data_IF_928293291887
#
_entry.id   IF_928293291887
#
_cell.length_a   1.000
_cell.length_b   1.000
_cell.length_c   1.000
_cell.angle_alpha   90.00
_cell.angle_beta   90.00
_cell.angle_gamma   90.00
#
_symmetry.space_group_name_H-M   'P 1'
#
loop_
_entity.id
_entity.type
_entity.pdbx_description
1 polymer ?
#
# COMPACT_ATOMS: atom_id res chain seq x y z
N UNK A 1 -23.02 -6.73 15.94
CA UNK A 1 -22.75 -5.65 15.80
C UNK A 1 -22.18 -4.49 14.71
N UNK A 2 -22.36 -4.27 13.91
CA UNK A 2 -21.61 -3.32 12.75
C UNK A 2 -20.74 -2.22 13.21
N UNK A 3 -19.30 -2.82 12.49
CA UNK A 3 -18.33 -2.26 12.52
C UNK A 3 -18.20 -0.40 11.92
N UNK A 4 -18.03 0.51 12.41
CA UNK A 4 -17.85 1.96 11.49
C UNK A 4 -17.04 1.78 10.48
N UNK A 5 -17.16 2.54 9.50
CA UNK A 5 -16.11 2.11 8.68
C UNK A 5 -15.24 3.30 8.89
N UNK A 6 -13.98 2.95 8.22
CA UNK A 6 -12.87 3.66 8.65
C UNK A 6 -12.93 4.75 8.01
N UNK A 7 -12.21 5.98 8.53
CA UNK A 7 -12.39 7.36 7.80
C UNK A 7 -11.57 8.26 8.00
N UNK A 8 -10.00 7.24 7.99
CA UNK A 8 -8.79 7.93 7.41
C UNK A 8 -8.18 8.78 8.69
N UNK A 9 -6.98 9.61 8.66
CA UNK A 9 -6.38 9.68 7.45
C UNK A 9 -5.94 8.55 6.44
N UNK A 10 -5.96 8.68 5.22
CA UNK A 10 -5.28 7.42 4.34
C UNK A 10 -4.08 8.02 3.78
N UNK A 11 -3.46 6.59 3.43
CA UNK A 11 -2.01 7.36 2.83
C UNK A 11 -1.80 5.73 2.24
N UNK A 12 -0.98 6.56 1.23
CA UNK A 12 -0.44 5.74 -0.29
C UNK A 12 1.18 5.66 -0.51
N UNK A 13 1.74 4.51 -0.25
CA UNK A 13 3.09 5.04 -0.26
C UNK A 13 3.64 4.29 -2.18
N UNK A 14 4.49 5.05 -2.66
CA UNK A 14 4.92 5.32 -4.19
C UNK A 14 6.31 5.90 -4.29
N UNK A 15 6.95 5.84 -5.18
CA UNK A 15 8.04 6.23 -5.51
C UNK A 15 7.86 7.29 -6.89
N UNK A 16 6.20 7.18 -7.50
CA UNK A 16 5.97 7.94 -7.78
C UNK A 16 5.85 9.74 -7.54
N UNK A 17 6.30 10.44 -8.18
CA UNK A 17 5.96 12.18 -8.30
C UNK A 17 4.56 12.29 -8.35
N UNK A 18 3.59 12.77 -7.65
CA UNK A 18 2.69 13.19 -7.50
C UNK A 18 1.80 14.65 -7.06
N UNK A 19 1.14 15.22 -8.16
CA UNK A 19 0.44 16.50 -6.95
C UNK A 19 -0.93 16.54 -6.53
N UNK A 20 -1.18 17.58 -5.55
CA UNK A 20 -2.80 17.59 -5.02
C UNK A 20 -3.08 17.74 -6.58
N UNK A 21 -4.66 16.72 -6.30
CA UNK A 21 -5.58 16.70 -7.21
C UNK A 21 -5.45 15.62 -7.82
N UNK A 22 -4.19 15.03 -8.05
CA UNK A 22 -3.60 13.88 -8.74
C UNK A 22 -5.15 12.66 -8.32
N UNK A 23 -5.13 11.66 -9.36
CA UNK A 23 -6.21 10.33 -9.36
C UNK A 23 -5.16 9.44 -9.67
N UNK A 24 -5.10 8.62 -8.72
CA UNK A 24 -4.11 7.70 -8.52
C UNK A 24 -5.33 6.38 -9.25
N UNK A 25 -5.22 5.42 -9.89
CA UNK A 25 -6.32 4.26 -10.36
C UNK A 25 -5.33 3.17 -10.83
N UNK A 26 -6.17 2.00 -10.54
CA UNK A 26 -5.59 0.81 -10.70
C UNK A 26 -5.43 0.54 -11.98
N UNK A 27 -4.20 -0.77 -12.22
CA UNK A 27 -3.88 -1.29 -13.48
C UNK A 27 -2.77 -0.96 -13.88
N UNK A 28 -2.06 -1.02 -13.13
CA UNK A 28 -0.32 -0.77 -12.88
C UNK A 28 0.15 -2.32 -12.51
N UNK A 29 1.28 -2.52 -12.71
CA UNK A 29 1.90 -3.71 -12.40
C UNK A 29 2.00 -3.68 -10.80
N UNK A 30 2.46 -5.22 -10.16
CA UNK A 30 2.14 -5.50 -8.99
C UNK A 30 3.87 -4.76 -8.60
N UNK A 31 4.40 -4.29 -7.34
CA UNK A 31 5.48 -4.33 -7.15
C UNK A 31 6.03 -5.20 -6.30
N UNK A 32 5.35 -6.62 -6.36
CA UNK A 32 5.95 -7.88 -5.38
C UNK A 32 5.65 -8.50 -7.21
N UNK A 33 5.00 -8.66 -7.99
CA UNK A 33 4.75 -9.99 -9.28
C UNK A 33 4.33 -8.98 -10.23
N UNK A 34 5.77 -8.14 -10.84
CA UNK A 34 5.21 -7.08 -12.50
C UNK A 34 4.89 -8.19 -13.37
N UNK A 35 4.79 -9.38 -13.22
CA UNK A 35 3.73 -9.94 -14.37
C UNK A 35 1.97 -10.05 -13.77
N UNK A 36 2.07 -9.25 -12.90
CA UNK A 36 0.60 -9.39 -12.32
C UNK A 36 -0.06 -7.94 -12.52
N UNK A 37 -1.16 -7.31 -13.28
CA UNK A 37 -1.79 -6.00 -13.42
C UNK A 37 -2.91 -5.92 -12.21
N UNK A 38 -2.45 -5.07 -11.26
CA UNK A 38 -3.68 -5.05 -10.30
C UNK A 38 -4.96 -4.53 -10.68
N UNK A 39 -6.06 -4.78 -10.54
CA UNK A 39 -7.44 -4.36 -10.24
C UNK A 39 -7.64 -3.14 -9.24
N UNK A 40 -7.13 -3.01 -7.99
CA UNK A 40 -7.10 -2.40 -7.39
C UNK A 40 -6.19 -1.66 -6.99
N UNK A 41 -6.49 -0.29 -6.68
CA UNK A 41 -5.61 0.26 -5.87
C UNK A 41 -5.45 0.32 -4.04
N UNK A 42 -4.06 0.40 -3.78
CA UNK A 42 -4.30 -0.06 -2.49
C UNK A 42 -4.10 1.38 -1.49
N UNK A 43 -4.10 1.65 -0.24
CA UNK A 43 -3.98 2.28 0.80
C UNK A 43 -3.99 1.69 2.20
N UNK A 44 -3.51 2.70 3.07
CA UNK A 44 -3.98 2.17 4.44
C UNK A 44 -3.65 3.61 5.68
N UNK A 45 -4.17 3.62 6.80
CA UNK A 45 -4.74 4.59 7.42
C UNK A 45 -3.71 4.57 8.28
N UNK A 46 -2.21 3.86 8.29
CA UNK A 46 -1.13 3.80 8.83
C UNK A 46 0.32 4.34 8.39
N UNK A 47 0.20 5.82 8.81
CA UNK A 47 1.50 6.79 7.85
C UNK A 47 2.88 5.23 7.54
N UNK A 48 3.15 4.65 8.65
CA UNK A 48 4.19 4.04 8.53
C UNK A 48 4.13 2.78 7.83
N UNK A 49 3.11 2.67 7.52
CA UNK A 49 2.86 1.23 6.60
C UNK A 49 2.87 1.32 5.11
N UNK A 50 2.17 2.77 5.24
CA UNK A 50 2.38 3.53 3.58
C UNK A 50 4.04 4.44 3.57
N UNK A 51 5.08 4.58 4.10
CA UNK A 51 5.91 4.56 4.51
C UNK A 51 6.66 3.60 4.15
N UNK A 52 6.87 2.08 4.37
CA UNK A 52 7.41 1.22 4.32
C UNK A 52 6.97 0.67 2.54
N UNK A 53 5.45 0.04 2.39
CA UNK A 53 4.92 0.60 0.97
C UNK A 53 5.82 1.42 -0.31
N UNK A 54 6.07 2.73 -0.01
CA UNK A 54 7.21 3.38 -0.64
C UNK A 54 8.21 2.79 -0.57
N UNK A 55 8.87 2.74 0.13
CA UNK A 55 10.28 1.93 0.39
C UNK A 55 10.66 0.79 -0.61
N UNK A 56 9.32 -0.02 -0.40
CA UNK A 56 9.27 -1.59 -1.65
C UNK A 56 9.30 -1.27 -2.87
N UNK A 57 8.37 -0.06 -3.09
CA UNK A 57 7.79 0.66 -3.94
C UNK A 57 8.83 0.11 -5.29
N UNK A 58 8.49 -0.73 -6.81
CA UNK A 58 9.41 -0.63 -7.67
C UNK A 58 9.62 0.70 -8.37
N UNK A 59 10.97 1.07 -8.90
CA UNK A 59 11.30 2.17 -9.45
C UNK A 59 12.54 2.50 -8.99
N UNK A 60 13.16 3.87 -9.31
CA UNK A 60 14.13 4.50 -9.07
C UNK A 60 14.11 5.38 -8.07
N UNK A 61 13.13 6.18 -8.13
CA UNK A 61 12.60 7.31 -7.60
C UNK A 61 12.98 7.62 -6.36
N UNK A 62 12.60 8.74 -5.45
CA UNK A 62 12.39 8.30 -3.82
C UNK A 62 11.31 8.01 -3.16
N UNK A 63 11.76 7.16 -2.05
CA UNK A 63 10.18 7.19 -1.79
C UNK A 63 9.56 8.15 -1.23
N UNK A 64 8.25 8.43 -1.28
CA UNK A 64 7.18 9.08 -1.03
C UNK A 64 5.92 8.89 -0.25
N UNK A 65 5.18 9.19 0.77
CA UNK A 65 3.96 9.06 1.05
C UNK A 65 3.28 9.97 0.88
N UNK A 66 1.89 9.78 0.55
CA UNK A 66 0.61 11.22 0.20
C UNK A 66 -0.72 10.74 0.96
N UNK A 67 -0.96 11.40 1.50
CA UNK A 67 -2.44 11.34 2.45
C UNK A 67 -3.19 11.35 0.85
N UNK A 68 -4.26 10.47 0.97
CA UNK A 68 -5.38 10.14 -0.04
C UNK A 68 -6.48 10.26 0.34
N UNK A 69 -7.92 10.35 -0.56
CA UNK A 69 -8.93 10.43 0.22
C UNK A 69 -9.57 9.44 -1.40
N UNK A 70 -10.33 8.39 -0.34
CA UNK A 70 -11.11 7.26 -1.76
C UNK A 70 -12.07 8.48 -2.42
N UNK A 71 -12.46 7.47 -3.62
CA UNK A 71 -13.27 8.62 -4.52
C UNK A 71 -14.35 7.35 -4.87
N UNK A 72 -14.51 6.00 -4.26
CA UNK A 72 -15.55 5.63 -4.37
C UNK A 72 -15.62 4.48 -3.09
N UNK A 73 -15.84 3.01 -3.35
CA UNK A 73 -16.25 2.45 -1.84
C UNK A 73 -15.23 1.50 -2.02
N UNK A 74 -14.72 1.26 -0.94
CA UNK A 74 -13.31 0.26 -0.87
C UNK A 74 -13.38 -0.89 -0.08
N UNK A 75 -12.53 -1.72 0.28
CA UNK A 75 -13.14 -2.98 1.17
C UNK A 75 -11.68 -3.35 2.06
N UNK A 76 -11.33 -4.20 2.79
CA UNK A 76 -10.37 -4.70 3.33
C UNK A 76 -9.31 -5.26 2.16
N UNK A 77 -7.94 -4.89 2.42
CA UNK A 77 -7.40 -5.45 1.69
C UNK A 77 -6.76 -7.02 2.16
N UNK A 78 -7.15 -7.94 1.10
CA UNK A 78 -7.31 -9.46 1.71
C UNK A 78 -6.21 -10.42 1.78
N UNK A 79 -4.92 -9.14 0.81
CA UNK A 79 -3.43 -9.89 1.22
C UNK A 79 -2.76 -10.03 2.78
N UNK A 80 -3.40 -8.38 3.48
CA UNK A 80 -2.77 -8.73 4.69
C UNK A 80 -4.10 -9.13 5.73
N UNK A 81 -5.28 -8.95 5.20
CA UNK A 81 -6.39 -9.51 6.31
C UNK A 81 -6.58 -10.52 7.00
N UNK A 82 -6.73 -11.07 7.65
CA UNK A 82 -6.91 -12.38 8.95
C UNK A 82 -5.32 -12.94 8.62
N UNK A 83 -4.58 -12.66 8.13
CA UNK A 83 -3.15 -13.27 7.61
C UNK A 83 -2.66 -13.65 8.86
N UNK A 84 -1.60 -13.27 9.74
CA UNK A 84 -0.90 -13.52 10.75
C UNK A 84 -1.61 -12.95 12.23
N UNK A 85 -2.90 -12.44 12.08
CA UNK A 85 -3.67 -11.71 13.07
C UNK A 85 -5.16 -11.64 12.44
N UNK A 86 -6.15 -11.80 13.79
CA UNK A 86 -7.39 -11.76 12.93
C UNK A 86 -7.64 -10.31 12.61
N UNK A 87 -8.82 -10.23 11.03
CA UNK A 87 -9.10 -8.61 11.14
C UNK A 87 -7.71 -7.98 10.84
N UNK A 88 -7.97 -6.64 10.41
CA UNK A 88 -7.02 -5.95 9.60
C UNK A 88 -6.54 -4.96 10.22
N UNK A 89 -5.20 -5.65 11.36
CA UNK A 89 -4.75 -4.95 12.06
C UNK A 89 -3.95 -3.42 11.53
N UNK A 90 -3.04 -3.87 10.44
CA UNK A 90 -2.73 -3.00 9.13
C UNK A 90 -3.62 -2.05 9.11
N UNK A 91 -4.58 -1.82 8.94
CA UNK A 91 -5.77 -0.70 8.73
C UNK A 91 -5.56 -0.41 6.73
N UNK A 92 -5.19 -1.55 6.53
CA UNK A 92 -5.15 -1.51 4.84
C UNK A 92 -6.25 -1.95 4.08
N UNK A 93 -6.58 -0.99 2.89
CA UNK A 93 -8.04 -1.09 1.97
C UNK A 93 -7.44 -1.74 0.66
N UNK A 94 -8.24 -2.10 -0.20
CA UNK A 94 -7.86 -1.68 -1.65
C UNK A 94 -9.49 -1.02 -2.15
N UNK A 95 -9.21 -0.45 -3.17
CA UNK A 95 -10.45 0.15 -4.30
C UNK A 95 -10.39 -0.05 -5.42
N UNK A 96 -11.32 -0.39 -6.43
CA UNK A 96 -11.52 -0.03 -7.79
C UNK A 96 -11.51 1.30 -8.41
N UNK A 97 -11.74 2.29 -7.49
CA UNK A 97 -12.13 3.52 -7.59
C UNK A 97 -10.92 4.60 -7.63
N UNK A 98 -10.63 5.28 -8.25
CA UNK A 98 -9.20 5.98 -8.15
C UNK A 98 -9.36 6.57 -6.51
N UNK A 99 -7.92 6.90 -6.11
CA UNK A 99 -7.70 7.70 -5.09
C UNK A 99 -7.39 9.19 -5.19
N UNK A 100 -7.92 9.90 -4.83
CA UNK A 100 -7.26 11.40 -5.34
C UNK A 100 -6.22 11.82 -4.21
N UNK A 101 -5.29 12.36 -4.33
CA UNK A 101 -4.03 12.57 -3.98
C UNK A 101 -4.73 14.50 -2.88
N UNK A 102 -4.57 14.38 -1.81
CA UNK A 102 -4.86 15.32 -0.98
C UNK A 102 -3.29 16.42 -0.62
N UNK A 103 -2.11 15.79 -0.45
CA UNK A 103 -0.81 16.14 -0.38
C UNK A 103 0.23 14.96 -0.24
N UNK A 104 1.26 15.84 -0.08
CA UNK A 104 2.58 14.73 0.42
C UNK A 104 2.81 14.43 1.84
N UNK A 105 3.17 13.58 2.57
CA UNK A 105 3.50 13.82 4.03
C UNK A 105 5.02 13.05 4.26
N UNK A 106 5.28 14.52 4.75
CA UNK A 106 6.96 14.30 4.74
C UNK A 106 7.49 13.84 6.04
N UNK A 107 6.66 13.87 7.40
CA UNK A 107 7.07 13.33 8.40
C UNK A 107 6.79 11.65 8.94
N UNK A 108 6.95 10.94 8.38
CA UNK A 108 6.73 9.28 8.20
C UNK A 108 8.54 9.13 8.68
N UNK A 109 8.80 7.63 8.84
CA UNK A 109 9.95 6.84 9.58
C UNK A 109 10.78 6.35 8.54
N UNK A 110 11.80 6.66 8.22
CA UNK A 110 12.37 5.63 6.92
C UNK A 110 13.02 4.19 8.05
N UNK A 111 13.44 3.50 7.17
CA UNK A 111 13.87 2.40 7.61
C UNK A 111 15.24 2.46 7.28
N UNK A 112 16.26 1.89 8.76
CA UNK A 112 17.48 2.04 8.37
C UNK A 112 17.64 0.70 7.13
N UNK A 113 18.86 1.03 6.50
CA UNK A 113 18.99 0.03 5.86
C UNK A 113 19.47 -1.70 5.74
N UNK A 114 19.13 -1.65 6.82
CA UNK A 114 19.60 -3.15 7.35
C UNK A 114 18.28 -3.54 7.53
N UNK A 115 17.31 -2.95 8.08
CA UNK A 115 15.75 -3.34 8.49
C UNK A 115 15.13 -3.16 6.90
N UNK A 116 15.73 -2.62 5.92
CA UNK A 116 14.59 -2.35 4.41
C UNK A 116 15.22 -3.56 3.63
N UNK A 117 17.02 -4.18 3.77
CA UNK A 117 17.19 -4.71 3.47
C UNK A 117 16.80 -6.82 3.75
N UNK A 118 16.74 -6.94 5.43
CA UNK A 118 15.96 -7.62 5.32
C UNK A 118 14.50 -7.97 4.94
N UNK A 119 13.52 -6.76 4.89
CA UNK A 119 12.23 -6.89 4.12
C UNK A 119 12.10 -7.04 3.13
N UNK A 120 13.13 -6.78 2.28
CA UNK A 120 13.37 -7.17 0.76
C UNK A 120 14.05 -9.01 0.72
N UNK A 121 14.54 -9.32 1.64
CA UNK A 121 14.75 -10.71 1.55
C UNK A 121 14.10 -11.21 1.89
N UNK A 122 12.84 -11.19 3.11
CA UNK A 122 11.84 -11.92 3.29
C UNK A 122 10.49 -12.22 2.59
N UNK A 123 10.16 -10.82 1.58
CA UNK A 123 9.33 -10.44 0.39
C UNK A 123 9.70 -11.85 -0.85
N UNK A 124 11.30 -11.52 -0.96
CA UNK A 124 11.83 -12.62 -2.12
C UNK A 124 11.82 -13.66 -1.78
N UNK A 125 11.66 -14.51 -0.51
CA UNK A 125 11.32 -15.72 -0.08
C UNK A 125 9.92 -16.15 0.08
N UNK A 126 8.94 -15.12 0.44
CA UNK A 126 7.52 -15.23 0.12
C UNK A 126 7.13 -15.32 -1.23
N UNK A 127 7.74 -14.68 -2.06
CA UNK A 127 7.34 -14.47 -3.35
C UNK A 127 7.92 -15.85 -4.19
N UNK A 128 9.02 -16.64 -3.64
CA UNK A 128 9.51 -18.13 -3.94
C UNK A 128 8.88 -18.86 -3.75
N UNK A 129 7.77 -18.93 -2.23
CA UNK A 129 6.64 -19.74 -2.13
C UNK A 129 5.70 -19.63 -2.95
N UNK A 130 4.91 -20.96 -3.38
CA UNK A 130 3.24 -20.97 -3.87
C UNK A 130 2.45 -19.99 -2.80
N UNK A 131 2.87 -19.95 -1.57
CA UNK A 131 1.88 -19.17 -0.19
C UNK A 131 2.16 -17.53 -0.81
N UNK A 132 2.69 -17.13 -1.12
CA UNK A 132 3.11 -15.87 -1.38
C UNK A 132 2.18 -15.03 -2.70
N UNK A 133 0.89 -15.76 -2.90
CA UNK A 133 0.57 -15.49 -4.09
C UNK A 133 -0.40 -13.73 -3.78
N UNK A 134 -0.52 -13.50 -4.71
CA UNK A 134 -1.39 -12.44 -4.67
C UNK A 134 -2.78 -12.41 -5.15
N UNK A 135 -3.95 -12.01 -3.88
CA UNK A 135 -4.76 -11.84 -4.22
C UNK A 135 -5.43 -10.49 -5.10
N UNK A 136 -6.11 -10.79 -5.76
CA UNK A 136 -6.38 -9.15 -6.76
C UNK A 136 -7.62 -9.35 -7.00
#
# INVERSE_FOLDING_TARGET
MNELPDTGPFFHGTKARLRTGDLLRAGFRSNYRPEVVMNHIYFTALRDGAGLAAELAAGEGEPRVYEVEPTGTFEDDPNVTDKKFPGNPTRSYRSTAPLRVVGEVTDWTRLAPEALQAWKDRLAAILADDRGEIIN
#
